data_IF_503249094407
#
_entry.id   IF_503249094407
#
_cell.length_a   1.000
_cell.length_b   1.000
_cell.length_c   1.000
_cell.angle_alpha   90.00
_cell.angle_beta   90.00
_cell.angle_gamma   90.00
#
_symmetry.space_group_name_H-M   'P 1'
#
loop_
_entity.id
_entity.type
_entity.pdbx_description
1 polymer ?
#
# COMPACT_ATOMS: atom_id res chain seq x y z
N UNK A 1 -13.03 11.95 -21.78
CA UNK A 1 -14.24 12.21 -21.05
C UNK A 1 -14.76 13.48 -20.62
N UNK A 2 -13.78 14.92 -20.93
CA UNK A 2 -14.90 16.00 -21.49
C UNK A 2 -15.21 16.36 -22.94
N UNK A 3 -14.60 15.68 -23.52
CA UNK A 3 -14.98 15.53 -25.19
C UNK A 3 -16.29 14.54 -25.53
N UNK A 4 -16.18 13.30 -24.82
CA UNK A 4 -17.41 12.97 -24.87
C UNK A 4 -18.71 13.84 -23.87
N UNK A 5 -18.56 14.15 -23.23
CA UNK A 5 -19.52 15.32 -22.31
C UNK A 5 -19.82 16.36 -23.85
N UNK A 6 -19.23 16.70 -23.96
CA UNK A 6 -19.37 17.76 -25.12
C UNK A 6 -19.67 17.91 -26.51
N UNK A 7 -19.71 15.93 -26.87
CA UNK A 7 -20.61 15.92 -27.98
C UNK A 7 -21.46 15.45 -27.49
N UNK A 8 -21.80 15.11 -26.53
CA UNK A 8 -23.64 14.35 -25.92
C UNK A 8 -23.32 12.71 -26.37
N UNK A 9 -22.26 12.18 -26.12
CA UNK A 9 -22.12 11.14 -26.39
C UNK A 9 -22.35 10.32 -25.07
N UNK A 10 -23.10 8.89 -25.21
CA UNK A 10 -23.77 8.74 -24.44
C UNK A 10 -22.87 6.99 -23.77
N UNK A 11 -21.71 6.72 -24.58
CA UNK A 11 -21.45 5.66 -24.71
C UNK A 11 -19.80 5.69 -25.17
N UNK A 12 -18.55 5.26 -24.75
CA UNK A 12 -17.03 5.43 -24.73
C UNK A 12 -16.80 4.37 -25.37
N UNK A 13 -16.39 3.80 -26.04
CA UNK A 13 -15.46 2.23 -27.01
C UNK A 13 -14.00 2.41 -26.27
N UNK A 14 -13.76 1.74 -25.91
CA UNK A 14 -11.84 1.71 -25.09
C UNK A 14 -11.37 0.53 -25.46
N UNK A 15 -10.40 0.14 -26.06
CA UNK A 15 -9.54 -0.59 -26.46
C UNK A 15 -8.29 -1.16 -25.24
N UNK A 16 -8.10 -0.25 -24.70
CA UNK A 16 -6.72 -0.29 -23.58
C UNK A 16 -8.02 -0.99 -22.20
N UNK A 17 -7.58 -1.81 -21.62
CA UNK A 17 -7.81 -1.93 -20.48
C UNK A 17 -7.83 -0.89 -19.25
N UNK A 18 -6.75 -0.50 -19.39
CA UNK A 18 -6.58 0.87 -18.91
C UNK A 18 -7.31 1.99 -19.04
N UNK A 19 -7.63 2.39 -20.43
CA UNK A 19 -8.48 3.48 -20.41
C UNK A 19 -9.86 2.85 -20.45
N UNK A 20 -10.39 1.68 -20.28
CA UNK A 20 -12.05 1.38 -19.62
C UNK A 20 -11.54 1.60 -18.29
N UNK A 21 -10.72 1.55 -17.77
CA UNK A 21 -10.65 1.31 -16.11
C UNK A 21 -10.90 2.69 -15.55
N UNK A 22 -10.08 3.86 -16.29
CA UNK A 22 -9.54 5.15 -15.88
C UNK A 22 -10.91 5.78 -16.17
N UNK A 23 -11.54 5.56 -17.35
CA UNK A 23 -13.11 5.89 -17.94
C UNK A 23 -14.13 5.78 -16.77
N UNK A 24 -14.12 4.28 -16.24
CA UNK A 24 -15.10 3.78 -15.37
C UNK A 24 -15.26 4.82 -13.72
N UNK A 25 -14.21 4.68 -13.50
CA UNK A 25 -13.74 5.33 -12.20
C UNK A 25 -13.77 6.71 -12.40
N UNK A 26 -13.65 7.24 -13.76
CA UNK A 26 -13.44 8.51 -13.92
C UNK A 26 -15.38 9.22 -14.17
N UNK A 27 -15.86 8.40 -14.67
CA UNK A 27 -17.71 8.39 -14.94
C UNK A 27 -18.53 8.39 -13.16
N UNK A 28 -17.66 7.28 -12.48
CA UNK A 28 -18.04 6.71 -10.91
C UNK A 28 -17.59 8.16 -9.96
N UNK A 29 -17.01 8.60 -10.19
CA UNK A 29 -16.34 9.74 -9.32
C UNK A 29 -16.42 10.91 -9.74
N UNK A 30 -16.93 11.48 -10.53
CA UNK A 30 -17.69 12.46 -10.95
C UNK A 30 -18.85 12.70 -11.72
N UNK A 31 -19.54 11.13 -11.40
CA UNK A 31 -20.71 11.27 -11.37
C UNK A 31 -21.37 11.36 -12.45
N UNK A 32 -20.65 11.19 -13.59
CA UNK A 32 -21.41 11.01 -15.33
C UNK A 32 -21.63 10.08 -15.74
N UNK A 33 -22.96 10.61 -16.64
CA UNK A 33 -24.11 8.75 -16.92
C UNK A 33 -23.44 8.90 -18.43
N UNK A 34 -21.99 8.68 -18.85
CA UNK A 34 -21.39 7.78 -19.66
C UNK A 34 -20.75 6.14 -19.37
N UNK A 35 -21.10 5.60 -20.04
CA UNK A 35 -21.07 4.28 -20.48
C UNK A 35 -19.33 3.76 -20.76
N UNK A 36 -18.91 2.78 -20.22
CA UNK A 36 -17.38 2.83 -21.11
C UNK A 36 -17.52 1.21 -21.54
N UNK A 37 -17.52 1.23 -22.60
CA UNK A 37 -17.38 -0.31 -23.48
C UNK A 37 -16.30 -0.78 -24.02
N UNK A 38 -15.64 -2.18 -23.66
CA UNK A 38 -14.63 -2.51 -24.78
C UNK A 38 -14.98 -3.21 -25.84
N UNK A 39 -14.07 -2.43 -26.91
CA UNK A 39 -13.94 -2.57 -28.58
C UNK A 39 -14.40 -3.72 -28.30
N UNK A 40 -13.29 -5.03 -28.19
CA UNK A 40 -13.66 -6.40 -28.51
C UNK A 40 -15.02 -7.02 -28.14
N UNK A 41 -15.83 -6.29 -26.80
CA UNK A 41 -17.06 -7.01 -26.27
C UNK A 41 -17.59 -6.32 -27.41
N UNK A 42 -17.76 -4.96 -27.61
CA UNK A 42 -18.38 -4.26 -28.91
C UNK A 42 -18.83 -5.23 -29.91
N UNK A 43 -17.32 -5.26 -30.80
CA UNK A 43 -17.09 -6.16 -31.46
C UNK A 43 -18.44 -7.49 -32.32
N UNK A 44 -17.65 -8.21 -30.59
CA UNK A 44 -17.84 -9.99 -30.97
C UNK A 44 -19.72 -9.42 -30.36
N UNK A 45 -20.60 -9.08 -29.75
CA UNK A 45 -21.99 -8.51 -29.83
C UNK A 45 -22.23 -8.52 -31.27
N UNK A 46 -21.88 -7.76 -32.09
CA UNK A 46 -22.79 -7.98 -33.12
C UNK A 46 -22.84 -8.77 -33.85
N UNK A 47 -21.44 -9.88 -33.44
CA UNK A 47 -21.90 -11.18 -33.96
C UNK A 47 -22.61 -12.00 -33.10
N UNK A 48 -23.03 -11.31 -32.21
CA UNK A 48 -24.51 -12.52 -31.52
C UNK A 48 -23.34 -13.58 -30.42
N UNK A 49 -22.33 -12.70 -30.04
CA UNK A 49 -21.73 -13.53 -28.91
C UNK A 49 -22.39 -12.22 -27.78
N UNK A 50 -22.66 -13.25 -26.70
CA UNK A 50 -22.65 -12.40 -25.30
C UNK A 50 -21.78 -12.85 -24.10
N UNK A 51 -21.28 -11.61 -23.67
CA UNK A 51 -20.25 -12.01 -22.55
C UNK A 51 -20.72 -11.31 -21.12
N UNK A 52 -20.43 -11.96 -20.21
CA UNK A 52 -20.73 -11.53 -18.80
C UNK A 52 -19.98 -9.67 -18.72
N UNK A 53 -20.56 -9.42 -18.18
CA UNK A 53 -19.98 -8.02 -17.59
C UNK A 53 -18.71 -7.98 -17.07
N UNK A 54 -17.50 -7.37 -17.62
CA UNK A 54 -16.56 -7.54 -16.97
C UNK A 54 -16.31 -6.58 -15.93
N UNK A 55 -17.33 -5.52 -15.77
CA UNK A 55 -17.29 -4.68 -14.60
C UNK A 55 -17.07 -4.88 -13.00
N UNK A 56 -17.77 -6.00 -12.74
CA UNK A 56 -17.73 -6.48 -10.79
C UNK A 56 -16.15 -6.89 -10.94
N UNK A 57 -15.61 -8.05 -11.75
CA UNK A 57 -13.72 -8.25 -11.67
C UNK A 57 -13.09 -6.96 -11.90
N UNK A 58 -13.62 -6.46 -12.85
CA UNK A 58 -12.32 -4.96 -12.82
C UNK A 58 -12.59 -4.17 -11.99
N UNK A 59 -13.49 -4.04 -10.94
CA UNK A 59 -13.25 -3.08 -10.16
C UNK A 59 -12.74 -4.26 -8.86
N UNK A 60 -13.03 -5.50 -8.56
CA UNK A 60 -12.45 -6.11 -7.21
C UNK A 60 -10.72 -5.89 -7.64
N UNK A 61 -10.29 -6.22 -9.26
CA UNK A 61 -9.24 -6.11 -9.25
C UNK A 61 -8.35 -4.36 -8.93
N UNK A 62 -9.25 -3.27 -9.09
CA UNK A 62 -9.07 -2.02 -9.16
C UNK A 62 -8.61 -1.70 -7.57
N UNK A 63 -9.85 -2.76 -6.69
CA UNK A 63 -9.42 -2.05 -5.16
C UNK A 63 -8.40 -2.92 -4.22
N UNK A 64 -7.81 -3.71 -5.28
CA UNK A 64 -6.33 -4.14 -4.78
C UNK A 64 -5.37 -3.15 -5.11
N UNK A 65 -5.41 -2.91 -6.25
CA UNK A 65 -4.49 -1.27 -7.01
C UNK A 65 -4.52 -0.12 -6.26
N UNK A 66 -5.39 -0.24 -5.46
CA UNK A 66 -6.08 1.32 -5.08
C UNK A 66 -5.22 1.57 -3.80
N UNK A 67 -5.72 0.44 -3.16
CA UNK A 67 -4.89 -0.35 -1.58
C UNK A 67 -3.61 -0.33 -1.91
N UNK A 68 -2.54 -1.00 -2.47
CA UNK A 68 -1.47 -0.88 -2.88
C UNK A 68 -1.18 0.57 -3.21
N UNK A 69 -1.35 1.19 -3.98
CA UNK A 69 -0.99 2.59 -4.34
C UNK A 69 -1.13 3.72 -2.69
N UNK A 70 -2.02 3.01 -2.04
CA UNK A 70 -2.42 3.76 -0.89
C UNK A 70 -1.43 3.44 -0.01
N UNK A 71 -0.73 2.44 0.62
CA UNK A 71 0.26 1.87 0.83
C UNK A 71 1.56 1.66 0.34
N UNK A 72 1.58 2.38 -0.81
CA UNK A 72 2.86 2.84 -1.16
C UNK A 72 3.29 4.32 -1.07
N UNK A 73 2.23 5.14 -0.06
CA UNK A 73 2.50 6.48 0.08
C UNK A 73 3.22 5.96 1.71
N UNK A 74 3.86 7.24 2.24
CA UNK A 74 4.86 7.77 3.49
C UNK A 74 4.03 7.14 4.03
N UNK A 75 2.89 8.05 4.25
CA UNK A 75 1.42 8.01 5.33
C UNK A 75 1.23 6.46 5.79
N UNK A 76 0.80 5.95 4.27
CA UNK A 76 0.00 4.35 4.23
C UNK A 76 1.05 3.45 4.86
N UNK A 77 2.53 3.20 4.55
CA UNK A 77 3.74 2.52 4.80
C UNK A 77 3.90 2.99 6.54
N UNK A 78 4.37 3.83 6.82
CA UNK A 78 4.23 4.28 7.96
C UNK A 78 3.09 3.85 8.97
N UNK A 79 1.66 3.73 8.81
CA UNK A 79 0.70 2.77 9.13
C UNK A 79 0.11 1.54 9.19
N UNK A 80 1.11 0.81 8.22
CA UNK A 80 1.61 -0.46 8.16
C UNK A 80 2.71 -0.98 9.10
N UNK A 81 3.47 0.01 9.57
CA UNK A 81 4.96 -0.16 10.20
C UNK A 81 3.95 0.05 12.05
N UNK A 82 3.14 0.80 11.78
CA UNK A 82 2.65 0.99 13.35
C UNK A 82 1.80 0.08 13.86
N UNK A 83 1.95 -1.29 13.42
CA UNK A 83 0.81 -2.35 13.03
C UNK A 83 1.94 -3.57 13.90
N UNK A 84 3.14 -3.43 13.98
CA UNK A 84 3.88 -4.76 13.96
C UNK A 84 5.23 -3.91 14.64
N UNK A 85 4.94 -2.96 15.41
CA UNK A 85 5.85 -2.30 16.69
C UNK A 85 6.76 -4.07 16.89
N UNK A 86 6.34 -4.98 17.92
CA UNK A 86 6.91 -5.71 18.66
C UNK A 86 7.56 -6.62 17.59
N UNK A 87 7.61 -6.69 16.51
CA UNK A 87 8.38 -7.67 15.29
C UNK A 87 9.11 -6.56 14.87
N UNK A 88 9.08 -4.87 14.74
CA UNK A 88 10.27 -4.03 14.07
C UNK A 88 11.20 -3.55 14.75
N UNK A 89 10.70 -3.85 16.58
CA UNK A 89 11.62 -3.77 17.70
C UNK A 89 12.37 -4.78 17.88
N UNK A 90 11.70 -5.98 17.50
CA UNK A 90 12.58 -7.49 17.88
C UNK A 90 12.95 -7.89 16.88
N UNK A 91 12.96 -7.14 15.06
CA UNK A 91 13.88 -7.63 14.28
C UNK A 91 15.37 -6.97 14.25
N UNK A 92 15.37 -5.08 15.67
CA UNK A 92 16.76 -4.89 15.80
C UNK A 92 18.11 -5.67 15.53
N UNK A 93 18.91 -5.24 14.84
CA UNK A 93 20.38 -6.00 15.41
C UNK A 93 21.38 -5.80 16.14
N UNK A 94 21.96 -6.70 17.18
CA UNK A 94 22.99 -6.30 18.31
C UNK A 94 22.59 -6.18 18.85
N UNK A 95 21.16 -6.76 19.60
CA UNK A 95 20.45 -6.65 20.62
C UNK A 95 19.69 -5.23 21.23
N UNK A 96 19.31 -4.53 20.17
CA UNK A 96 19.59 -3.21 20.01
C UNK A 96 17.66 -3.42 20.49
N UNK A 97 16.97 -3.62 20.31
CA UNK A 97 15.64 -3.92 20.33
C UNK A 97 15.11 -3.78 21.95
N UNK A 98 16.21 -4.48 22.77
CA UNK A 98 16.22 -5.26 24.22
C UNK A 98 16.89 -3.88 24.97
N UNK A 99 17.81 -3.09 24.43
CA UNK A 99 18.44 -1.84 24.98
C UNK A 99 17.51 -0.73 24.54
N UNK A 100 16.19 -0.79 23.49
CA UNK A 100 15.27 0.74 23.15
C UNK A 100 14.10 -0.02 24.59
N UNK A 101 13.83 -1.19 24.40
CA UNK A 101 12.46 -1.05 25.50
C UNK A 101 13.12 -0.95 26.94
N UNK A 102 14.62 -1.18 27.11
CA UNK A 102 14.98 -0.49 28.28
C UNK A 102 14.90 1.13 28.76
N UNK A 103 15.20 1.74 27.43
CA UNK A 103 15.81 2.82 27.60
C UNK A 103 14.03 3.87 27.38
N UNK A 104 12.80 2.75 26.91
CA UNK A 104 11.77 2.74 27.17
C UNK A 104 11.26 3.19 28.33
N UNK A 105 11.52 2.54 29.52
CA UNK A 105 11.14 2.42 30.95
C UNK A 105 11.98 3.78 31.70
N UNK A 106 13.04 4.59 30.51
CA UNK A 106 13.56 5.33 31.96
C UNK A 106 13.14 6.78 30.83
N UNK A 107 11.97 7.77 31.97
CA UNK A 107 11.84 9.03 31.67
C UNK A 107 12.81 9.63 30.83
N UNK A 108 12.50 10.33 29.64
CA UNK A 108 13.59 10.95 28.41
C UNK A 108 14.83 10.46 27.70
N UNK A 109 14.76 9.33 28.02
CA UNK A 109 16.00 9.05 27.06
C UNK A 109 15.70 8.26 26.06
N UNK A 110 14.32 7.94 25.17
CA UNK A 110 14.17 7.79 24.09
C UNK A 110 14.21 9.39 22.98
N UNK A 111 13.43 10.42 23.59
CA UNK A 111 13.56 11.84 23.15
C UNK A 111 14.68 12.27 22.98
N UNK A 112 16.13 11.90 23.66
CA UNK A 112 17.46 12.54 23.88
C UNK A 112 18.28 12.09 22.56
N UNK A 113 17.71 10.75 21.95
CA UNK A 113 17.98 10.16 20.72
C UNK A 113 16.93 10.50 19.60
N UNK A 114 15.99 11.00 19.93
CA UNK A 114 15.15 11.45 18.37
C UNK A 114 15.80 11.66 17.17
N UNK A 115 16.67 13.19 17.64
CA UNK A 115 18.05 13.44 16.54
C UNK A 115 18.99 12.63 15.48
N UNK A 116 19.02 11.31 16.51
CA UNK A 116 19.80 10.26 15.57
C UNK A 116 18.89 8.91 15.09
N UNK A 117 17.43 9.03 15.05
CA UNK A 117 16.98 7.65 14.70
C UNK A 117 16.80 8.24 12.89
N UNK A 118 16.99 9.30 12.34
CA UNK A 118 16.83 9.31 10.69
C UNK A 118 17.62 9.56 10.03
N UNK A 119 19.01 9.05 11.17
CA UNK A 119 20.25 8.68 10.36
C UNK A 119 20.23 6.91 10.46
N UNK A 120 19.83 6.57 11.47
CA UNK A 120 20.23 5.65 12.23
C UNK A 120 19.05 4.41 11.21
N UNK A 121 17.98 4.58 11.08
CA UNK A 121 16.59 4.18 11.13
C UNK A 121 17.20 3.67 9.48
N UNK A 122 17.60 4.56 8.23
CA UNK A 122 17.45 4.00 7.46
C UNK A 122 18.71 3.00 6.91
N UNK A 123 19.87 2.73 8.19
CA UNK A 123 20.70 1.93 7.95
C UNK A 123 20.00 0.68 8.70
N UNK A 124 19.54 0.44 9.64
CA UNK A 124 18.65 -0.10 10.31
C UNK A 124 17.79 -1.50 9.59
N UNK A 125 16.87 -0.68 8.74
CA UNK A 125 15.23 -1.47 8.40
C UNK A 125 15.89 -2.07 7.29
N UNK A 126 16.57 -1.84 6.45
CA UNK A 126 17.41 -2.90 5.47
C UNK A 126 17.46 -3.96 6.25
N UNK A 127 18.55 -4.02 7.32
CA UNK A 127 19.34 -5.29 7.95
C UNK A 127 18.01 -6.45 9.05
N UNK A 128 17.16 -5.55 9.15
CA UNK A 128 15.66 -5.72 9.57
C UNK A 128 14.48 -6.23 8.39
N UNK A 129 14.87 -6.09 7.25
CA UNK A 129 13.65 -6.54 6.31
C UNK A 129 13.65 -8.19 6.10
N UNK A 130 15.00 -8.50 6.04
CA UNK A 130 14.42 -10.10 6.23
C UNK A 130 13.66 -11.28 7.21
N UNK A 131 14.12 -10.42 8.51
CA UNK A 131 13.12 -11.02 9.50
C UNK A 131 11.86 -10.53 9.30
N UNK A 132 11.46 -9.05 8.95
CA UNK A 132 10.10 -8.28 8.80
C UNK A 132 9.09 -8.67 7.75
N UNK A 133 10.01 -8.91 6.55
CA UNK A 133 9.07 -9.14 4.96
C UNK A 133 7.69 -10.39 5.44
N UNK A 134 7.75 -11.74 6.07
CA UNK A 134 6.99 -12.70 6.34
C UNK A 134 5.93 -11.77 6.99
N UNK A 135 6.00 -10.88 7.99
CA UNK A 135 4.93 -10.30 8.85
C UNK A 135 4.30 -9.09 8.24
N UNK A 136 4.93 -8.31 7.30
CA UNK A 136 4.76 -7.94 6.73
C UNK A 136 3.33 -7.60 5.29
N UNK A 137 3.92 -8.83 4.49
CA UNK A 137 3.48 -9.84 3.70
C UNK A 137 1.96 -9.94 4.17
N UNK A 138 2.02 -10.66 5.30
CA UNK A 138 0.94 -10.98 6.08
C UNK A 138 0.05 -9.93 6.48
N UNK A 139 0.25 -8.70 6.76
CA UNK A 139 -0.08 -7.92 7.02
C UNK A 139 -0.46 -7.14 5.72
N UNK A 140 -0.31 -7.12 5.17
CA UNK A 140 -0.68 -6.45 3.50
C UNK A 140 -1.76 -7.92 3.00
N UNK A 141 -1.63 -8.95 2.65
CA UNK A 141 -2.57 -9.53 3.09
C UNK A 141 -3.88 -9.31 3.56
N UNK A 142 -3.95 -9.13 4.70
CA UNK A 142 -5.13 -8.82 6.10
C UNK A 142 -5.50 -7.45 5.60
N UNK A 143 -5.08 -6.31 4.67
CA UNK A 143 -5.81 -5.38 3.91
C UNK A 143 -5.89 -5.03 3.04
N UNK A 144 -5.39 -6.00 2.13
CA UNK A 144 -5.72 -5.37 1.02
C UNK A 144 -5.98 -7.33 0.48
N UNK A 145 -7.84 -7.30 -0.36
CA UNK A 145 -8.53 -8.11 -0.82
C UNK A 145 -7.64 -8.59 -2.03
N UNK A 146 -6.39 -9.40 -1.50
CA UNK A 146 -5.88 -10.02 -3.61
C UNK A 146 -6.68 -11.40 -3.81
N UNK A 147 -6.72 -11.48 -5.14
CA UNK A 147 -6.75 -12.40 -5.74
C UNK A 147 -5.79 -13.82 -5.71
N UNK A 148 -6.31 -14.70 -5.76
CA UNK A 148 -4.88 -15.96 -4.67
C UNK A 148 -3.61 -15.64 -5.96
N UNK A 149 -3.96 -15.23 -7.24
CA UNK A 149 -2.56 -15.57 -7.97
C UNK A 149 -1.85 -13.96 -7.70
N UNK A 150 -2.40 -13.05 -6.92
CA UNK A 150 -1.43 -12.14 -6.58
C UNK A 150 -0.74 -11.81 -5.69
N UNK A 151 -1.53 -13.08 -4.71
CA UNK A 151 -1.07 -13.39 -3.72
C UNK A 151 0.67 -14.08 -3.63
N UNK A 152 -0.28 -15.14 -4.13
CA UNK A 152 1.42 -16.31 -4.96
C UNK A 152 2.51 -15.57 -5.21
N UNK A 153 2.77 -14.29 -6.17
CA UNK A 153 3.57 -13.40 -6.40
C UNK A 153 4.22 -12.42 -5.67
N UNK A 154 2.91 -12.47 -4.46
CA UNK A 154 3.58 -11.09 -3.26
C UNK A 154 5.10 -11.36 -2.80
N UNK A 155 5.47 -12.73 -2.64
CA UNK A 155 6.60 -12.94 -2.13
C UNK A 155 8.40 -12.47 -2.78
N UNK A 156 7.52 -12.57 -3.99
CA UNK A 156 8.82 -12.41 -5.09
C UNK A 156 8.93 -10.80 -5.30
N UNK A 157 7.22 -10.10 -5.66
CA UNK A 157 7.37 -8.61 -5.68
C UNK A 157 7.94 -7.63 -4.58
N UNK A 158 7.54 -7.92 -3.28
CA UNK A 158 7.66 -6.87 -2.97
C UNK A 158 9.06 -6.85 -2.23
N UNK A 159 9.78 -8.13 -2.01
CA UNK A 159 11.30 -7.46 -2.00
C UNK A 159 12.04 -6.28 -3.09
N UNK A 160 11.87 -6.66 -4.06
CA UNK A 160 11.89 -5.84 -5.44
C UNK A 160 10.71 -4.45 -5.23
N UNK A 161 10.28 -4.21 -5.19
CA UNK A 161 9.06 -2.94 -4.67
C UNK A 161 10.22 -2.51 -3.75
N UNK A 162 9.75 -3.21 -2.67
CA UNK A 162 10.97 -2.52 -1.21
C UNK A 162 12.12 -2.45 -1.67
N UNK A 163 13.06 -2.59 -2.39
CA UNK A 163 14.12 -2.47 -2.84
C UNK A 163 14.55 -0.83 -3.61
N UNK A 164 13.32 -0.72 -4.33
CA UNK A 164 13.47 0.60 -5.41
C UNK A 164 12.66 1.44 -4.54
N UNK A 165 11.34 1.52 -3.44
CA UNK A 165 10.62 2.44 -3.35
C UNK A 165 11.16 3.01 -1.63
N UNK A 166 11.97 1.81 -1.33
CA UNK A 166 12.02 2.68 0.03
C UNK A 166 13.46 3.64 0.00
N UNK A 167 14.39 3.47 -0.89
CA UNK A 167 15.67 4.52 -0.77
C UNK A 167 14.86 6.14 -1.09
N UNK A 168 14.01 6.26 -1.77
CA UNK A 168 13.45 7.20 -1.97
C UNK A 168 12.44 8.12 -1.47
N UNK A 169 11.41 6.74 -0.40
CA UNK A 169 10.64 6.77 0.62
C UNK A 169 11.00 7.10 1.99
N UNK A 170 12.08 6.56 2.49
CA UNK A 170 12.49 6.57 3.86
C UNK A 170 12.74 7.93 4.45
N UNK A 171 13.24 8.97 4.17
CA UNK A 171 13.07 10.53 4.23
C UNK A 171 11.97 10.89 4.69
N UNK A 172 10.68 10.46 3.99
CA UNK A 172 9.39 11.23 4.47
C UNK A 172 9.00 9.85 5.71
N UNK A 173 8.86 8.98 5.61
CA UNK A 173 7.99 8.01 6.44
C UNK A 173 8.83 8.08 8.11
N UNK A 174 10.35 8.08 8.12
CA UNK A 174 11.14 8.68 9.44
C UNK A 174 10.68 9.30 9.99
N UNK A 175 10.12 10.80 10.00
CA UNK A 175 9.10 11.44 11.09
C UNK A 175 7.93 10.82 11.46
N UNK A 176 7.18 9.93 10.82
CA UNK A 176 6.00 9.60 11.09
C UNK A 176 5.94 8.64 11.59
N UNK A 177 6.84 7.73 11.66
CA UNK A 177 7.56 6.48 12.30
C UNK A 177 7.77 6.39 14.11
N UNK A 178 8.66 7.78 13.96
CA UNK A 178 9.53 7.79 15.17
C UNK A 178 8.98 8.38 16.19
N UNK A 179 7.84 9.10 16.50
CA UNK A 179 7.27 9.58 17.52
C UNK A 179 6.24 8.51 17.81
N UNK A 180 5.14 7.81 16.95
CA UNK A 180 4.93 6.02 17.11
C UNK A 180 5.59 5.63 18.00
N UNK A 181 6.47 4.96 17.71
CA UNK A 181 7.40 4.02 18.20
C UNK A 181 8.07 4.70 19.39
N UNK A 182 8.39 6.05 19.56
CA UNK A 182 8.46 6.14 21.31
C UNK A 182 7.69 6.20 22.66
N UNK A 183 5.99 6.34 21.41
CA UNK A 183 4.98 6.34 22.27
C UNK A 183 4.65 4.91 22.91
N UNK A 184 4.83 3.98 21.78
CA UNK A 184 5.30 2.73 22.25
C UNK A 184 6.14 2.18 23.14
N UNK A 185 7.06 2.35 22.73
CA UNK A 185 8.64 2.11 23.84
C UNK A 185 8.08 2.68 25.60
N UNK A 186 7.63 3.76 25.57
CA UNK A 186 7.47 4.53 26.72
C UNK A 186 5.92 3.85 27.23
N UNK A 187 5.07 3.11 26.57
CA UNK A 187 4.08 2.46 27.38
C UNK A 187 3.00 3.55 26.77
N UNK A 188 2.47 4.13 26.62
CA UNK A 188 1.95 5.42 26.34
C UNK A 188 0.88 4.79 25.10
N UNK A 189 1.48 3.68 24.74
CA UNK A 189 0.26 3.01 23.52
C UNK A 189 0.40 2.37 23.59
N UNK A 190 -0.57 1.29 23.67
CA UNK A 190 -0.37 -0.53 23.93
C UNK A 190 -0.32 -1.12 22.23
N UNK A 191 0.14 -1.92 22.73
CA UNK A 191 0.25 -2.89 21.14
C UNK A 191 -0.83 -2.91 20.62
N UNK A 192 -0.99 -2.77 19.07
CA UNK A 192 -2.01 -2.99 18.47
C UNK A 192 -2.53 -4.66 18.59
N UNK A 193 -4.06 -4.73 19.09
CA UNK A 193 -4.30 -6.41 19.03
C UNK A 193 -4.30 -6.81 17.82
#
# INVERSE_FOLDING_TARGET
MDEAKSTGAEKILAMCPCCEFQFRVTAEKKKLDIETIDLARFGAATLGYEFPDPDPEVQRQWAAFEAMIALMTPEGFAALMGTMWPELIGAMPLGMGKMMRLMGKIPGALTLMKPVFPVLFPRLLPMMMPKLMPVMLARVAERIPMPDYMKEQMPELMPKVMDNLMPHMIGDVVPLVTRPMIDYLTGKTPPAK
#
